data_IF_447598807592
#
_entry.id   IF_447598807592
#
_cell.length_a   1.000
_cell.length_b   1.000
_cell.length_c   1.000
_cell.angle_alpha   90.00
_cell.angle_beta   90.00
_cell.angle_gamma   90.00
#
_symmetry.space_group_name_H-M   'P 1'
#
loop_
_entity.id
_entity.type
_entity.pdbx_description
1 polymer ?
#
# COMPACT_ATOMS: atom_id res chain seq x y z
N UNK A 1 -5.15 12.17 17.32
CA UNK A 1 -6.94 12.54 17.56
C UNK A 1 -6.84 12.28 15.79
N UNK A 2 -8.76 11.62 16.16
CA UNK A 2 -9.75 11.24 15.01
C UNK A 2 -9.27 12.16 13.80
N UNK A 3 -9.14 13.62 14.16
CA UNK A 3 -9.06 14.93 13.01
C UNK A 3 -7.44 15.31 12.39
N UNK A 4 -6.91 14.24 12.88
CA UNK A 4 -5.27 14.16 12.49
C UNK A 4 -4.51 14.99 13.38
N UNK A 5 -4.85 15.78 14.40
CA UNK A 5 -4.23 16.87 15.29
C UNK A 5 -3.23 15.79 16.35
N UNK A 6 -2.01 16.30 16.01
CA UNK A 6 -1.21 15.77 17.32
C UNK A 6 -1.51 16.49 18.62
N UNK A 7 -1.74 15.90 20.08
CA UNK A 7 -2.84 16.26 21.36
C UNK A 7 -0.92 15.75 22.04
N UNK A 8 -0.49 14.90 21.72
CA UNK A 8 0.35 14.46 22.84
C UNK A 8 1.97 13.90 21.87
N UNK A 9 3.31 14.18 22.25
CA UNK A 9 4.28 13.63 21.77
C UNK A 9 5.34 12.84 22.94
N UNK A 10 5.71 11.94 23.25
CA UNK A 10 6.51 11.50 24.05
C UNK A 10 8.51 11.46 23.11
N UNK A 11 9.29 11.76 23.81
CA UNK A 11 10.46 10.96 23.38
C UNK A 11 10.35 9.08 23.89
N UNK A 12 11.54 8.34 23.48
CA UNK A 12 11.74 6.98 23.76
C UNK A 12 11.61 6.91 25.13
N UNK A 13 12.55 7.83 25.91
CA UNK A 13 12.72 7.58 27.46
C UNK A 13 12.06 8.25 28.19
N UNK A 14 10.77 9.42 27.55
CA UNK A 14 9.13 9.49 27.97
C UNK A 14 8.34 8.25 28.24
N UNK A 15 8.23 7.69 27.03
CA UNK A 15 7.40 6.65 27.23
C UNK A 15 8.14 5.57 28.03
N UNK A 16 9.28 4.76 28.00
CA UNK A 16 9.93 3.87 29.22
C UNK A 16 9.51 4.40 30.67
N UNK A 17 9.36 5.37 30.51
CA UNK A 17 9.36 6.03 32.31
C UNK A 17 7.50 6.08 32.49
N UNK A 18 6.88 6.08 31.50
CA UNK A 18 5.29 6.18 31.52
C UNK A 18 4.88 5.33 32.35
N UNK A 19 3.69 5.18 33.06
CA UNK A 19 2.82 4.08 33.77
C UNK A 19 1.41 4.34 33.40
N UNK A 20 0.98 5.03 32.73
CA UNK A 20 -0.44 5.37 32.20
C UNK A 20 -0.34 5.84 30.68
N UNK A 21 -1.05 5.98 29.15
CA UNK A 21 -1.31 7.21 28.70
C UNK A 21 -2.23 8.30 28.97
N UNK A 22 -1.66 9.31 28.13
CA UNK A 22 -2.59 10.59 28.32
C UNK A 22 -3.99 10.20 28.54
N UNK A 23 -4.74 11.14 29.49
CA UNK A 23 -6.22 11.46 29.11
C UNK A 23 -6.41 11.91 27.31
N UNK A 24 -7.23 10.84 26.97
CA UNK A 24 -8.23 11.32 26.21
C UNK A 24 -8.55 12.63 25.31
N UNK A 25 -8.39 13.48 24.34
CA UNK A 25 -8.59 14.43 24.11
C UNK A 25 -9.82 14.50 23.94
N UNK A 26 -10.86 15.88 24.81
CA UNK A 26 -12.42 15.92 24.14
C UNK A 26 -12.44 16.72 23.93
N UNK A 27 -13.74 16.22 23.11
CA UNK A 27 -14.69 16.45 22.03
C UNK A 27 -16.34 16.91 22.14
N UNK A 28 -16.91 17.44 21.78
CA UNK A 28 -18.30 18.11 21.85
C UNK A 28 -19.12 16.82 21.18
N UNK A 29 -20.13 16.00 22.39
CA UNK A 29 -20.57 15.14 21.79
C UNK A 29 -20.32 14.02 21.53
N UNK A 30 -18.70 13.97 21.97
CA UNK A 30 -17.90 12.30 21.32
C UNK A 30 -17.57 11.86 22.83
N UNK A 31 -17.81 10.97 23.44
CA UNK A 31 -16.80 10.23 24.55
C UNK A 31 -15.46 9.51 23.58
N UNK A 32 -14.37 9.78 24.61
CA UNK A 32 -13.23 8.89 23.91
C UNK A 32 -13.47 7.67 24.52
N UNK A 33 -12.78 6.26 24.37
CA UNK A 33 -13.03 5.27 24.44
C UNK A 33 -11.90 4.67 24.69
N UNK A 34 -10.75 4.92 23.79
CA UNK A 34 -9.22 4.06 24.18
C UNK A 34 -8.47 4.79 23.24
N UNK A 35 -6.87 4.58 23.57
CA UNK A 35 -5.99 4.96 22.29
C UNK A 35 -6.06 3.30 21.53
N UNK A 36 -5.83 3.46 20.39
CA UNK A 36 -6.01 2.44 19.45
C UNK A 36 -4.55 1.56 19.58
N UNK A 37 -3.65 1.70 20.59
CA UNK A 37 -2.47 1.43 21.14
C UNK A 37 -1.89 0.85 22.68
N UNK A 38 -1.85 -0.22 23.13
CA UNK A 38 -1.51 -0.17 24.37
C UNK A 38 0.06 -0.41 24.69
N UNK A 39 -0.04 0.96 26.42
CA UNK A 39 1.40 0.93 26.68
C UNK A 39 2.47 0.30 26.41
N UNK A 40 2.10 -0.93 26.87
CA UNK A 40 2.67 -2.33 26.91
C UNK A 40 3.17 -2.71 25.14
N UNK A 41 2.28 -2.42 24.19
CA UNK A 41 3.02 -2.66 23.33
C UNK A 41 3.52 -1.62 22.42
N UNK A 42 3.93 -0.17 23.00
CA UNK A 42 3.97 1.01 22.21
C UNK A 42 5.44 0.78 23.14
N UNK A 43 5.97 0.51 24.36
CA UNK A 43 7.36 0.38 24.72
C UNK A 43 7.69 -1.02 24.16
N UNK A 44 7.08 -2.06 23.58
CA UNK A 44 8.34 -3.23 23.04
C UNK A 44 8.30 -2.92 21.97
N UNK A 45 7.66 -1.67 20.90
CA UNK A 45 7.95 -1.30 19.16
C UNK A 45 9.60 -0.62 19.91
N UNK A 46 10.03 -0.01 20.22
CA UNK A 46 11.00 0.71 20.26
C UNK A 46 11.34 1.60 19.20
N UNK A 47 10.26 2.19 18.39
CA UNK A 47 10.18 2.84 17.06
C UNK A 47 9.29 4.16 16.99
N UNK A 48 9.86 5.22 16.43
CA UNK A 48 8.46 6.28 16.34
C UNK A 48 7.51 5.48 15.51
N UNK A 49 5.91 6.07 16.10
CA UNK A 49 5.19 5.68 15.74
C UNK A 49 3.68 6.69 16.07
N UNK A 50 2.67 6.59 15.93
CA UNK A 50 1.58 7.46 15.85
C UNK A 50 0.46 6.36 16.62
N UNK A 51 0.22 7.08 17.27
CA UNK A 51 -1.46 6.22 18.36
C UNK A 51 -2.28 7.35 18.01
N UNK A 52 -3.57 6.87 17.84
CA UNK A 52 -5.12 7.66 18.01
C UNK A 52 -5.64 7.04 18.55
N UNK A 53 -6.72 8.37 19.34
CA UNK A 53 -7.84 8.18 19.98
C UNK A 53 -9.07 7.87 19.73
N UNK A 54 -9.78 6.91 20.04
CA UNK A 54 -11.20 6.34 19.66
C UNK A 54 -12.32 6.84 20.01
N UNK A 55 -13.38 7.27 19.20
CA UNK A 55 -14.69 7.92 20.07
C UNK A 55 -16.08 7.36 19.44
N UNK A 56 -16.76 7.37 20.25
CA UNK A 56 -18.27 7.38 20.18
C UNK A 56 -19.03 8.42 20.75
N UNK A 57 -20.50 8.37 19.74
CA UNK A 57 -20.64 9.58 20.53
C UNK A 57 -21.72 9.54 21.97
N UNK A 58 -21.73 10.42 22.53
CA UNK A 58 -22.65 10.35 24.30
C UNK A 58 -23.95 10.11 24.37
N UNK A 59 -24.25 10.42 22.66
CA UNK A 59 -25.60 9.58 23.27
C UNK A 59 -26.06 8.74 22.44
N UNK A 60 -25.23 7.88 21.92
CA UNK A 60 -25.28 6.90 20.78
C UNK A 60 -25.61 7.00 20.23
N UNK A 61 -26.15 8.06 19.44
CA UNK A 61 -26.81 7.63 18.04
C UNK A 61 -25.47 8.41 17.16
N UNK A 62 -25.93 7.88 16.35
CA UNK A 62 -24.86 7.55 14.79
C UNK A 62 -25.45 9.18 14.15
N UNK A 63 -24.33 10.27 13.94
CA UNK A 63 -24.79 11.80 12.97
C UNK A 63 -23.56 11.60 11.78
N UNK A 64 -25.07 11.61 10.57
CA UNK A 64 -24.18 11.71 9.04
C UNK A 64 -24.37 13.05 8.73
N UNK A 65 -23.52 13.64 8.87
CA UNK A 65 -23.34 15.12 8.37
C UNK A 65 -23.37 14.95 6.62
N UNK A 66 -24.45 15.64 6.44
CA UNK A 66 -24.61 15.91 4.84
C UNK A 66 -24.83 17.24 4.31
N UNK A 67 -24.33 17.62 2.94
CA UNK A 67 -24.53 18.57 2.56
C UNK A 67 -25.45 18.26 0.88
N UNK A 68 -26.32 18.54 0.25
CA UNK A 68 -27.09 18.50 -0.98
C UNK A 68 -27.17 19.47 -1.57
N UNK A 69 -26.79 19.14 -2.39
CA UNK A 69 -26.99 20.28 -3.81
C UNK A 69 -28.50 20.58 -4.36
N UNK A 70 -28.71 21.43 -5.30
CA UNK A 70 -29.61 21.48 -6.05
C UNK A 70 -30.05 20.88 -6.67
N UNK A 71 -32.00 20.37 -7.34
CA UNK A 71 -32.03 19.56 -7.59
C UNK A 71 -31.59 18.05 -7.42
N UNK A 72 -30.71 17.69 -6.20
CA UNK A 72 -30.61 16.42 -5.62
C UNK A 72 -30.95 16.39 -4.01
N UNK A 73 -32.32 16.48 -3.73
CA UNK A 73 -32.54 16.74 -2.52
C UNK A 73 -33.42 15.57 -1.76
N UNK A 74 -33.33 14.30 -2.94
CA UNK A 74 -34.36 12.80 -2.71
C UNK A 74 -33.77 11.73 -2.51
N UNK A 75 -32.80 11.62 -1.73
CA UNK A 75 -31.88 10.72 -0.72
C UNK A 75 -32.93 9.48 -0.18
N UNK A 76 -32.02 8.34 -0.26
CA UNK A 76 -32.94 6.97 0.38
C UNK A 76 -31.25 6.58 1.27
N UNK A 77 -31.51 5.87 1.78
CA UNK A 77 -30.19 5.56 3.03
C UNK A 77 -30.79 3.73 3.00
N UNK A 78 -29.17 2.74 2.67
CA UNK A 78 -29.32 1.60 3.16
C UNK A 78 -28.39 1.47 3.94
N UNK A 79 -29.17 -0.04 5.23
CA UNK A 79 -28.23 -0.12 6.24
C UNK A 79 -28.72 -0.95 6.53
N UNK A 80 -27.74 -2.11 7.11
CA UNK A 80 -28.08 -3.62 7.58
C UNK A 80 -28.50 -3.37 9.15
N UNK A 81 -29.72 -3.83 10.03
CA UNK A 81 -30.25 -3.39 10.60
C UNK A 81 -30.50 -5.36 11.36
N UNK A 82 -30.20 -4.98 12.52
CA UNK A 82 -30.91 -6.61 13.59
C UNK A 82 -31.34 -5.40 14.81
N UNK A 83 -32.42 -5.87 14.91
CA UNK A 83 -33.70 -5.15 15.59
C UNK A 83 -34.07 -4.01 14.76
N UNK A 84 -33.97 -2.44 15.34
CA UNK A 84 -34.80 -1.09 15.02
C UNK A 84 -33.82 -0.15 14.85
N UNK A 85 -33.96 0.75 13.51
CA UNK A 85 -33.28 1.66 13.10
C UNK A 85 -34.24 2.83 13.26
N UNK A 86 -34.41 3.81 13.76
CA UNK A 86 -35.42 5.36 14.00
C UNK A 86 -34.13 6.27 12.71
N UNK A 87 -34.43 6.49 11.73
CA UNK A 87 -33.46 7.79 10.63
C UNK A 87 -34.36 8.84 11.13
N UNK A 88 -33.97 9.92 10.92
CA UNK A 88 -34.14 11.29 11.69
C UNK A 88 -33.27 12.08 10.59
N UNK A 89 -34.49 12.60 9.49
CA UNK A 89 -33.66 13.48 8.12
C UNK A 89 -33.01 14.32 9.04
N UNK A 90 -32.85 14.87 9.80
CA UNK A 90 -32.59 16.64 10.34
C UNK A 90 -33.11 17.50 10.05
N UNK A 91 -34.24 16.99 9.23
CA UNK A 91 -35.26 18.64 8.74
C UNK A 91 -36.41 19.07 9.28
N UNK A 92 -36.45 18.47 10.54
CA UNK A 92 -38.10 18.57 11.45
C UNK A 92 -39.19 17.45 10.83
N UNK A 93 -38.93 16.77 9.43
CA UNK A 93 -40.23 15.60 9.57
C UNK A 93 -40.18 14.65 10.11
N UNK A 94 -41.05 13.91 10.46
CA UNK A 94 -41.24 12.52 10.84
C UNK A 94 -39.88 11.63 10.48
N UNK A 95 -39.92 11.06 11.60
CA UNK A 95 -38.47 10.13 11.52
C UNK A 95 -39.01 8.88 10.67
N UNK A 96 -38.27 8.11 9.57
CA UNK A 96 -38.30 6.85 8.80
C UNK A 96 -37.88 5.71 9.69
N UNK A 97 -38.47 4.32 10.33
CA UNK A 97 -38.07 3.67 10.99
C UNK A 97 -38.38 2.29 10.15
N UNK A 98 -36.49 2.09 10.06
CA UNK A 98 -36.05 0.11 9.54
C UNK A 98 -35.97 -0.91 10.19
N UNK A 99 -36.33 -2.10 10.16
CA UNK A 99 -36.48 -2.95 11.06
C UNK A 99 -36.03 -4.03 10.17
N UNK A 100 -34.92 -4.69 11.03
CA UNK A 100 -34.33 -6.13 9.91
C UNK A 100 -33.85 -7.07 11.39
N UNK A 101 -33.60 -7.88 10.45
CA UNK A 101 -32.89 -8.93 11.36
C UNK A 101 -30.98 -9.54 11.33
N UNK A 102 -30.84 -9.23 10.62
CA UNK A 102 -29.18 -9.04 10.11
C UNK A 102 -28.81 -7.84 9.74
N UNK A 103 -27.60 -7.61 10.09
CA UNK A 103 -26.85 -6.45 10.25
C UNK A 103 -25.55 -6.56 8.64
N UNK A 104 -26.04 -7.61 7.83
CA UNK A 104 -25.25 -7.85 6.99
C UNK A 104 -26.15 -7.78 5.49
N UNK A 105 -27.84 -7.49 5.91
CA UNK A 105 -28.97 -7.64 4.66
C UNK A 105 -28.86 -6.03 5.07
N UNK A 106 -28.66 -5.70 3.40
CA UNK A 106 -29.48 -3.68 3.55
C UNK A 106 -31.02 -3.88 3.40
N UNK A 107 -31.37 -3.26 3.95
CA UNK A 107 -32.66 -2.05 4.69
C UNK A 107 -32.59 -0.68 3.92
N UNK A 108 -33.61 -0.61 2.92
CA UNK A 108 -33.69 0.70 2.31
C UNK A 108 -35.02 1.74 3.59
N UNK A 109 -34.75 2.98 3.80
CA UNK A 109 -35.69 3.49 3.93
C UNK A 109 -36.28 3.84 2.86
N UNK A 110 -37.78 4.23 2.83
CA UNK A 110 -37.98 5.31 1.68
C UNK A 110 -37.86 6.64 1.21
N UNK A 111 -37.74 7.29 -0.09
CA UNK A 111 -37.03 8.32 -0.41
C UNK A 111 -37.28 9.06 0.30
N UNK A 112 -36.66 9.98 0.93
CA UNK A 112 -37.07 11.02 1.56
C UNK A 112 -36.49 12.34 1.14
N UNK A 113 -37.72 13.57 1.45
CA UNK A 113 -38.44 14.83 0.15
C UNK A 113 -37.67 15.75 0.88
N UNK A 114 -36.25 16.24 0.84
CA UNK A 114 -35.73 17.77 1.34
C UNK A 114 -36.37 18.91 0.87
N UNK A 115 -36.98 19.63 1.75
CA UNK A 115 -37.55 20.91 1.09
C UNK A 115 -36.61 21.73 0.20
N UNK A 116 -35.65 22.02 0.59
CA UNK A 116 -34.26 22.76 0.31
C UNK A 116 -32.93 21.73 0.31
N UNK A 117 -31.77 22.55 -0.68
CA UNK A 117 -30.70 22.03 -1.01
C UNK A 117 -29.90 22.80 0.71
N UNK A 118 -29.01 21.91 1.51
CA UNK A 118 -28.44 23.03 2.62
C UNK A 118 -27.93 21.62 3.34
N UNK A 119 -27.17 22.23 4.29
CA UNK A 119 -26.72 21.18 5.23
C UNK A 119 -27.69 20.35 6.28
N UNK A 120 -28.02 19.05 6.52
CA UNK A 120 -28.58 18.25 7.21
C UNK A 120 -27.73 17.62 8.22
N UNK A 121 -28.63 17.00 9.24
CA UNK A 121 -27.53 15.76 10.14
C UNK A 121 -28.55 15.09 10.58
N UNK A 122 -28.46 13.69 9.68
CA UNK A 122 -29.04 12.61 9.79
C UNK A 122 -28.49 12.04 10.68
N UNK A 123 -30.34 11.67 11.96
CA UNK A 123 -29.58 10.83 12.98
C UNK A 123 -30.32 9.50 13.25
N UNK A 124 -29.34 8.38 13.18
CA UNK A 124 -29.55 7.25 13.25
C UNK A 124 -29.95 6.86 14.97
N UNK A 125 -30.83 6.59 15.44
CA UNK A 125 -30.56 5.80 16.98
C UNK A 125 -30.94 4.29 16.37
N UNK A 126 -30.85 3.49 17.41
CA UNK A 126 -30.83 1.75 17.24
C UNK A 126 -30.93 1.41 18.08
N UNK A 127 -32.06 0.41 18.24
CA UNK A 127 -32.36 -0.29 19.60
C UNK A 127 -32.43 -1.75 18.51
N UNK A 128 -30.90 -2.48 19.07
CA UNK A 128 -30.47 -3.46 18.75
C UNK A 128 -29.23 -3.25 18.24
N UNK A 129 -28.73 -3.55 16.91
CA UNK A 129 -27.43 -3.41 16.53
C UNK A 129 -27.99 -2.92 14.84
N UNK A 130 -26.97 -2.22 14.03
CA UNK A 130 -27.10 -1.94 12.66
C UNK A 130 -25.45 -1.69 11.99
N UNK A 131 -25.54 -2.17 11.02
CA UNK A 131 -24.09 -1.98 10.01
C UNK A 131 -24.37 -0.91 9.30
N UNK A 132 -23.14 -0.78 8.60
CA UNK A 132 -22.81 0.48 7.46
C UNK A 132 -23.07 -0.45 6.18
N UNK A 133 -23.76 -1.00 5.22
CA UNK A 133 -23.81 -2.24 4.08
C UNK A 133 -23.64 -1.75 2.73
N UNK A 134 -22.41 -1.78 1.98
CA UNK A 134 -21.92 -1.34 1.05
C UNK A 134 -22.91 -2.61 -0.31
N UNK A 135 -24.10 -2.06 -1.16
CA UNK A 135 -24.76 -3.26 -2.09
C UNK A 135 -24.58 -3.25 -3.30
N UNK A 136 -22.64 -3.05 -3.58
CA UNK A 136 -22.22 -3.31 -4.86
C UNK A 136 -21.60 -4.62 -5.29
N UNK A 137 -22.04 -5.26 -6.02
CA UNK A 137 -21.15 -5.69 -7.41
C UNK A 137 -20.49 -5.58 -8.15
N UNK A 138 -21.13 -4.47 -8.59
CA UNK A 138 -19.95 -3.60 -9.39
C UNK A 138 -19.85 -2.37 -8.50
N UNK A 139 -18.59 -1.68 -9.04
CA UNK A 139 -17.30 -0.88 -8.54
C UNK A 139 -18.40 0.78 -8.61
N UNK A 140 -19.46 0.58 -8.89
CA UNK A 140 -19.89 2.10 -9.53
C UNK A 140 -20.97 2.94 -8.62
N UNK A 141 -21.55 2.30 -7.60
CA UNK A 141 -22.75 2.88 -7.07
C UNK A 141 -22.71 2.82 -5.99
N UNK A 142 -22.09 2.62 -4.76
CA UNK A 142 -21.70 2.57 -3.44
C UNK A 142 -21.19 3.89 -2.53
N UNK A 143 -22.39 4.67 -2.14
CA UNK A 143 -22.71 5.57 -1.20
C UNK A 143 -23.55 4.90 -0.18
N UNK A 144 -23.62 5.62 1.01
CA UNK A 144 -24.89 5.10 2.14
C UNK A 144 -26.26 5.92 1.13
N UNK A 145 -26.13 7.11 0.58
CA UNK A 145 -27.46 7.90 0.30
C UNK A 145 -26.90 7.41 -1.22
N UNK A 146 -28.44 7.30 -1.62
CA UNK A 146 -29.31 6.87 -3.10
C UNK A 146 -29.93 7.54 -3.27
N UNK A 147 -29.78 7.63 -5.05
CA UNK A 147 -31.67 7.81 -5.87
C UNK A 147 -32.18 6.91 -5.97
N UNK A 148 -31.72 5.49 -6.01
CA UNK A 148 -32.94 4.32 -5.69
C UNK A 148 -32.06 3.16 -5.07
N UNK A 149 -32.84 2.11 -4.86
CA UNK A 149 -32.18 0.68 -4.39
C UNK A 149 -31.72 -0.33 -5.35
N UNK A 150 -31.89 0.26 -6.17
CA UNK A 150 -31.30 -0.30 -7.43
C UNK A 150 -29.79 -0.12 -8.29
N UNK A 151 -29.46 -0.19 -9.18
CA UNK A 151 -27.97 -0.14 -9.85
C UNK A 151 -28.21 0.96 -11.18
N UNK A 152 -29.17 2.22 -10.70
CA UNK A 152 -29.05 3.24 -11.50
C UNK A 152 -28.41 3.82 -11.26
N UNK A 153 -27.70 4.67 -12.43
CA UNK A 153 -26.30 5.26 -12.46
C UNK A 153 -26.35 6.80 -11.49
N UNK A 154 -27.90 7.73 -11.54
CA UNK A 154 -28.20 8.54 -10.82
C UNK A 154 -28.21 8.48 -9.19
N UNK A 155 -27.81 6.98 -8.73
CA UNK A 155 -26.68 6.71 -7.11
C UNK A 155 -25.62 7.44 -7.14
N UNK A 156 -24.96 8.01 -8.26
CA UNK A 156 -23.49 8.89 -7.71
C UNK A 156 -24.00 10.25 -8.01
N UNK A 157 -24.88 10.98 -8.34
CA UNK A 157 -25.11 12.08 -7.58
C UNK A 157 -24.67 12.59 -5.78
N UNK A 158 -24.63 11.29 -5.04
CA UNK A 158 -24.80 11.84 -3.46
C UNK A 158 -23.29 11.62 -3.16
N UNK A 159 -22.73 11.15 -3.94
CA UNK A 159 -20.74 10.97 -3.97
C UNK A 159 -20.83 12.12 -3.04
N UNK A 160 -21.30 13.31 -3.65
CA UNK A 160 -20.33 15.20 -2.62
C UNK A 160 -21.58 15.12 -1.37
N UNK A 161 -22.19 14.29 -1.12
CA UNK A 161 -23.23 14.87 -0.26
C UNK A 161 -22.76 14.49 1.43
N UNK A 162 -21.90 13.26 1.35
CA UNK A 162 -21.64 12.56 2.80
C UNK A 162 -20.10 13.21 2.66
N UNK A 163 -20.24 14.52 4.27
CA UNK A 163 -18.87 15.16 4.61
C UNK A 163 -18.61 14.41 6.10
N UNK A 164 -19.26 13.97 6.80
CA UNK A 164 -18.69 13.76 8.29
C UNK A 164 -19.88 12.93 8.66
N UNK A 165 -19.19 11.63 9.64
CA UNK A 165 -19.85 10.39 10.26
C UNK A 165 -19.25 10.49 11.36
N UNK A 166 -20.17 10.81 12.63
CA UNK A 166 -19.84 10.53 13.86
C UNK A 166 -20.46 9.40 14.58
N UNK A 167 -19.85 7.92 14.54
CA UNK A 167 -20.31 6.65 14.99
C UNK A 167 -20.96 6.31 16.22
N UNK A 168 -21.60 6.05 16.47
CA UNK A 168 -22.27 5.34 17.83
C UNK A 168 -22.45 4.36 18.51
N UNK A 169 -22.69 4.17 19.69
CA UNK A 169 -22.39 2.45 20.16
C UNK A 169 -23.03 1.25 19.21
N UNK A 170 -24.23 1.63 18.91
CA UNK A 170 -25.06 0.32 17.76
C UNK A 170 -24.58 0.21 16.70
N UNK A 171 -23.55 0.63 16.09
CA UNK A 171 -22.88 0.07 15.19
C UNK A 171 -22.13 -0.61 15.45
N UNK A 172 -22.18 -2.02 14.68
CA UNK A 172 -21.06 -2.87 14.82
C UNK A 172 -20.72 -4.11 13.87
N UNK A 173 -21.08 -3.17 12.58
CA UNK A 173 -20.25 -3.23 11.53
C UNK A 173 -19.97 -2.29 10.35
N UNK A 174 -18.87 -2.26 9.50
CA UNK A 174 -18.80 -1.54 8.57
C UNK A 174 -18.52 -2.43 7.27
N UNK A 175 -19.51 -2.95 6.25
CA UNK A 175 -18.76 -3.78 5.15
C UNK A 175 -18.36 -3.25 4.10
N UNK A 176 -18.09 -4.08 3.03
CA UNK A 176 -17.33 -3.98 1.84
C UNK A 176 -18.25 -3.04 1.30
N UNK A 177 -17.28 -2.22 0.42
CA UNK A 177 -17.65 -0.57 -0.21
C UNK A 177 -18.90 0.23 0.58
N UNK A 178 -19.10 0.18 1.89
CA UNK A 178 -19.86 1.28 2.56
C UNK A 178 -20.29 2.42 1.87
N UNK A 179 -18.68 3.22 2.37
CA UNK A 179 -18.34 4.48 1.90
C UNK A 179 -17.70 4.58 0.76
N UNK A 180 -17.91 3.72 0.23
CA UNK A 180 -17.42 3.71 -1.70
C UNK A 180 -17.52 5.16 -2.04
N UNK A 181 -16.34 5.99 -2.92
CA UNK A 181 -16.89 6.75 -3.40
C UNK A 181 -17.81 8.08 -3.19
N UNK A 182 -17.61 7.90 -1.27
CA UNK A 182 -18.03 9.25 -0.60
C UNK A 182 -16.58 10.37 -0.81
N UNK A 183 -16.66 11.12 -1.86
CA UNK A 183 -15.76 11.71 -2.27
C UNK A 183 -15.48 13.01 -1.18
N UNK A 184 -16.13 13.39 -0.98
CA UNK A 184 -16.48 14.39 -0.04
C UNK A 184 -16.22 14.19 1.48
N UNK A 185 -16.26 12.39 1.99
CA UNK A 185 -16.31 12.56 3.61
C UNK A 185 -14.62 12.79 4.02
N UNK A 186 -14.91 13.43 5.09
CA UNK A 186 -13.14 14.38 5.45
C UNK A 186 -13.06 13.45 6.83
N UNK A 187 -13.58 13.28 7.82
CA UNK A 187 -14.07 12.74 8.83
C UNK A 187 -14.81 11.17 9.06
N UNK A 188 -14.50 10.39 9.62
CA UNK A 188 -15.20 9.57 10.64
C UNK A 188 -14.76 8.94 11.89
N UNK A 189 -15.37 9.02 13.06
CA UNK A 189 -15.20 7.89 13.87
C UNK A 189 -15.29 6.21 13.66
N UNK A 190 -14.28 6.09 14.54
CA UNK A 190 -14.67 4.27 14.54
C UNK A 190 -14.55 3.72 16.02
N UNK A 191 -16.18 3.52 16.47
CA UNK A 191 -15.78 2.47 18.00
C UNK A 191 -15.42 1.69 18.07
N UNK A 192 -14.83 0.95 18.89
CA UNK A 192 -14.24 -0.04 19.52
C UNK A 192 -15.37 -1.50 19.11
N UNK A 193 -16.25 -1.25 18.90
CA UNK A 193 -17.35 -2.50 18.69
C UNK A 193 -17.09 -2.88 17.24
N UNK A 194 -15.93 -2.05 16.32
CA UNK A 194 -15.91 -2.44 14.82
C UNK A 194 -14.62 -3.75 14.94
N UNK A 195 -15.16 -4.84 14.48
CA UNK A 195 -14.12 -5.89 14.25
C UNK A 195 -13.19 -5.96 13.13
N UNK A 196 -13.67 -5.16 12.13
CA UNK A 196 -13.47 -5.35 10.53
C UNK A 196 -13.62 -4.12 9.43
N UNK A 197 -12.64 -3.86 8.78
CA UNK A 197 -12.72 -2.93 7.82
C UNK A 197 -12.55 -3.53 6.42
N UNK A 198 -14.06 -3.92 5.69
CA UNK A 198 -14.19 -4.81 4.20
C UNK A 198 -13.64 -3.93 3.18
N UNK A 199 -13.26 -4.61 1.94
CA UNK A 199 -13.18 -4.53 0.95
C UNK A 199 -13.97 -3.37 0.47
N UNK A 200 -13.07 -2.21 -0.15
CA UNK A 200 -13.28 -0.95 -0.84
C UNK A 200 -13.94 0.08 0.06
N UNK A 201 -13.92 -0.36 1.38
CA UNK A 201 -15.08 0.86 2.44
C UNK A 201 -14.73 2.06 1.98
N UNK A 202 -13.77 2.91 1.93
CA UNK A 202 -13.61 4.32 1.55
C UNK A 202 -12.46 4.31 0.27
N UNK A 203 -12.66 3.04 -0.27
CA UNK A 203 -12.83 3.26 -1.72
C UNK A 203 -13.36 4.65 -2.69
N UNK A 204 -12.08 5.89 -2.61
CA UNK A 204 -12.32 7.02 -3.46
C UNK A 204 -13.23 8.39 -2.55
N UNK A 205 -12.86 7.90 -1.13
CA UNK A 205 -13.01 8.98 0.23
C UNK A 205 -11.21 9.64 -0.28
N UNK A 206 -11.90 10.77 -1.24
CA UNK A 206 -10.67 11.70 -1.57
C UNK A 206 -10.18 12.88 -0.58
N UNK A 207 -11.26 13.24 0.03
CA UNK A 207 -11.14 14.10 1.09
C UNK A 207 -11.03 13.21 2.93
N UNK A 208 -10.54 12.36 2.71
CA UNK A 208 -10.51 11.39 4.17
C UNK A 208 -8.83 11.95 4.18
N UNK A 209 -8.75 12.59 5.43
CA UNK A 209 -7.45 13.08 5.70
C UNK A 209 -6.90 12.52 6.77
N UNK A 210 -6.89 11.91 7.63
CA UNK A 210 -6.70 11.54 9.12
C UNK A 210 -8.67 10.15 9.31
N UNK A 211 -8.01 8.89 9.89
CA UNK A 211 -9.05 7.71 10.29
C UNK A 211 -7.93 7.09 11.23
N UNK A 212 -9.01 6.84 12.36
CA UNK A 212 -7.72 6.17 13.91
C UNK A 212 -8.86 4.97 13.70
N UNK A 213 -7.89 3.93 13.63
CA UNK A 213 -8.66 2.18 13.51
C UNK A 213 -8.46 1.89 14.77
N UNK A 214 -9.75 1.41 15.28
CA UNK A 214 -9.75 0.49 16.91
C UNK A 214 -9.15 -0.51 16.67
N UNK A 215 -8.74 -0.96 18.53
CA UNK A 215 -8.10 -2.02 18.22
C UNK A 215 -8.59 -3.53 18.47
N UNK A 216 -10.34 -3.40 18.64
CA UNK A 216 -10.73 -4.45 17.77
C UNK A 216 -10.91 -4.78 16.38
N UNK A 217 -10.21 -3.95 15.27
CA UNK A 217 -9.95 -4.20 13.85
C UNK A 217 -8.94 -5.55 13.98
N UNK A 218 -9.46 -6.31 13.14
CA UNK A 218 -8.60 -7.55 12.81
C UNK A 218 -7.78 -7.86 11.67
N UNK A 219 -8.68 -6.91 10.75
CA UNK A 219 -7.86 -7.13 9.15
C UNK A 219 -8.54 -5.76 8.44
N UNK A 220 -7.66 -5.70 7.07
CA UNK A 220 -8.12 -4.39 6.16
C UNK A 220 -8.31 -4.93 4.93
N UNK A 221 -9.45 -4.85 4.49
CA UNK A 221 -9.70 -5.84 3.28
C UNK A 221 -9.07 -5.08 1.71
N UNK A 222 -9.13 -5.82 0.76
CA UNK A 222 -8.78 -5.63 -0.57
C UNK A 222 -9.44 -3.84 -1.00
N UNK A 223 -8.22 -3.14 -1.27
CA UNK A 223 -8.92 -1.79 -1.94
C UNK A 223 -9.44 -0.53 -0.58
N UNK A 224 -9.22 -1.14 0.54
CA UNK A 224 -10.20 -0.74 1.69
C UNK A 224 -10.04 0.68 1.71
N UNK A 225 -9.09 1.79 1.49
CA UNK A 225 -8.27 3.21 0.89
C UNK A 225 -8.20 3.72 0.06
N UNK A 226 -7.93 3.00 -0.94
CA UNK A 226 -7.82 3.09 -2.64
C UNK A 226 -8.18 4.39 -2.90
N UNK A 227 -7.28 5.31 -3.31
CA UNK A 227 -7.41 6.66 -3.71
C UNK A 227 -7.92 7.85 -2.49
N UNK A 228 -7.63 7.33 -1.51
CA UNK A 228 -7.90 8.16 -0.22
C UNK A 228 -6.43 9.53 -0.47
N UNK A 229 -6.94 10.15 -1.42
CA UNK A 229 -5.76 11.51 -1.86
C UNK A 229 -5.29 12.01 -0.96
N UNK A 230 -6.00 12.47 0.24
CA UNK A 230 -5.54 13.46 1.24
C UNK A 230 -5.51 12.73 2.61
N UNK A 231 -5.18 11.36 2.11
CA UNK A 231 -4.72 10.58 3.87
C UNK A 231 -3.37 10.75 3.93
N UNK A 232 -2.90 11.68 4.96
CA UNK A 232 -2.01 11.80 5.43
C UNK A 232 -1.07 11.33 6.21
N UNK A 233 -1.62 10.16 7.22
CA UNK A 233 -1.50 9.51 8.44
C UNK A 233 -2.24 8.42 8.42
N UNK A 234 -2.34 7.29 8.83
CA UNK A 234 -2.79 6.24 9.33
C UNK A 234 -2.33 5.31 10.92
N UNK A 235 -2.74 4.84 11.51
CA UNK A 235 -2.13 4.35 12.74
C UNK A 235 -3.18 2.46 12.38
N UNK A 236 -2.53 1.53 12.21
CA UNK A 236 -2.55 0.15 11.95
C UNK A 236 -2.61 -0.49 13.30
N UNK A 237 -3.79 -0.74 14.32
CA UNK A 237 -3.59 -1.93 15.75
C UNK A 237 -2.59 -2.85 15.16
N UNK A 238 -2.46 -3.23 16.59
CA UNK A 238 -1.84 -4.58 16.75
C UNK A 238 -2.08 -5.61 16.47
N UNK A 239 -3.92 -5.56 17.09
CA UNK A 239 -4.40 -6.36 16.28
C UNK A 239 -5.14 -6.86 15.27
N UNK A 240 -4.67 -5.96 13.83
CA UNK A 240 -4.58 -6.15 12.64
C UNK A 240 -3.45 -7.35 11.90
N UNK A 241 -3.93 -8.32 11.44
CA UNK A 241 -3.14 -9.38 11.24
C UNK A 241 -3.15 -9.75 9.74
N UNK A 242 -3.60 -8.79 8.93
CA UNK A 242 -3.70 -8.67 7.88
C UNK A 242 -3.85 -7.39 6.90
N UNK A 243 -3.03 -6.51 6.47
CA UNK A 243 -3.61 -5.80 4.83
C UNK A 243 -3.45 -6.45 3.52
N UNK A 244 -4.94 -6.47 3.29
CA UNK A 244 -4.92 -6.97 1.57
C UNK A 244 -4.51 -6.24 0.63
N UNK A 245 -4.49 -6.46 -0.79
CA UNK A 245 -3.64 -5.62 -1.95
C UNK A 245 -4.45 -4.72 -2.07
N UNK A 246 -3.88 -3.69 -2.53
CA UNK A 246 -4.75 -2.33 -2.91
C UNK A 246 -4.70 -1.44 -1.61
N UNK A 247 -4.66 -1.80 -0.56
CA UNK A 247 -5.63 -1.43 0.47
C UNK A 247 -4.94 0.05 0.58
N UNK A 248 -4.00 0.81 0.49
CA UNK A 248 -3.30 1.96 0.48
C UNK A 248 -2.84 2.59 -1.21
N UNK A 249 -3.44 1.87 -2.35
CA UNK A 249 -3.56 2.32 -3.51
C UNK A 249 -3.45 3.81 -3.69
N UNK A 250 -2.87 4.34 -4.01
CA UNK A 250 -2.63 6.35 -4.70
C UNK A 250 -3.16 6.93 -3.42
N UNK A 251 -2.89 6.62 -2.20
CA UNK A 251 -3.03 7.56 -0.85
C UNK A 251 -1.83 8.31 -0.89
N UNK A 252 -2.10 9.12 -2.36
CA UNK A 252 -0.89 10.19 -2.75
C UNK A 252 0.09 11.21 -0.93
N UNK A 253 -0.73 11.56 -0.13
CA UNK A 253 -0.27 11.95 0.59
C UNK A 253 0.18 11.29 2.18
N UNK A 254 0.15 10.21 2.21
CA UNK A 254 0.16 9.19 2.78
C UNK A 254 2.00 9.37 3.49
N UNK A 255 2.37 9.99 3.64
CA UNK A 255 4.06 10.34 4.53
C UNK A 255 4.56 9.63 5.04
N UNK A 256 3.83 8.52 6.42
CA UNK A 256 4.57 7.79 6.92
C UNK A 256 2.92 6.75 7.55
N UNK A 257 3.68 5.54 7.69
CA UNK A 257 2.82 3.93 8.19
C UNK A 257 3.54 3.49 8.97
N UNK A 258 3.13 2.87 9.67
CA UNK A 258 3.59 1.77 10.90
C UNK A 258 3.09 0.38 10.61
N UNK A 259 3.93 -0.56 9.99
CA UNK A 259 3.38 -2.01 10.04
C UNK A 259 3.99 -2.58 11.43
N UNK A 260 2.91 -3.06 11.51
CA UNK A 260 2.48 -4.15 12.86
C UNK A 260 3.05 -5.14 13.51
N UNK A 261 3.72 -5.76 14.39
CA UNK A 261 4.22 -6.92 14.28
C UNK A 261 3.09 -8.09 13.81
N UNK A 262 1.91 -8.15 14.22
CA UNK A 262 1.13 -8.85 14.05
C UNK A 262 0.88 -9.26 12.50
N UNK A 263 1.71 -8.38 11.34
CA UNK A 263 1.50 -8.42 10.16
C UNK A 263 2.17 -9.34 9.34
N UNK A 264 1.65 -10.46 8.63
CA UNK A 264 2.34 -11.13 7.75
C UNK A 264 2.99 -10.77 6.35
N UNK A 265 2.63 -10.74 6.04
CA UNK A 265 2.64 -10.02 4.36
C UNK A 265 2.03 -8.64 3.70
N UNK A 266 2.63 -8.55 2.51
CA UNK A 266 2.33 -6.95 2.47
C UNK A 266 1.76 -7.56 0.84
N UNK A 267 0.63 -7.03 1.17
CA UNK A 267 -0.49 -7.51 -0.42
C UNK A 267 0.38 -7.08 -1.58
N UNK A 268 -0.22 -7.66 -2.89
CA UNK A 268 0.01 -6.79 -3.81
C UNK A 268 -0.63 -5.43 -4.33
N UNK A 269 0.29 -4.49 -4.78
CA UNK A 269 -0.11 -2.78 -4.93
C UNK A 269 -0.55 -2.58 -3.44
N UNK A 270 0.01 -2.76 -2.34
CA UNK A 270 -0.72 -2.06 -0.99
C UNK A 270 -0.25 -1.01 -1.14
N UNK A 271 0.72 -0.32 -1.27
CA UNK A 271 1.62 1.13 -1.49
C UNK A 271 1.54 1.95 -2.41
N UNK A 272 1.38 1.21 -4.05
CA UNK A 272 1.37 1.36 -4.73
C UNK A 272 1.00 2.69 -5.58
N UNK A 273 1.75 3.89 -5.71
CA UNK A 273 1.54 5.44 -5.84
C UNK A 273 1.23 6.33 -4.56
N UNK A 274 1.99 5.69 -3.50
CA UNK A 274 1.86 6.46 -2.28
C UNK A 274 3.06 7.41 -2.22
N UNK A 275 2.96 8.87 -3.42
CA UNK A 275 3.82 9.18 -3.71
C UNK A 275 4.57 9.96 -2.57
N UNK A 276 4.38 10.36 -1.61
CA UNK A 276 4.72 11.10 -0.31
C UNK A 276 5.49 10.29 0.69
N UNK A 277 5.28 8.83 0.61
CA UNK A 277 6.14 8.02 1.65
C UNK A 277 7.30 7.70 1.24
N UNK A 278 8.11 8.49 2.27
CA UNK A 278 9.36 8.95 2.49
C UNK A 278 10.01 7.56 3.10
N UNK A 279 9.58 6.86 4.23
CA UNK A 279 10.10 5.65 4.93
C UNK A 279 9.48 4.58 5.37
N UNK A 280 9.87 3.58 5.40
CA UNK A 280 8.90 2.23 5.82
C UNK A 280 9.73 1.77 6.87
N UNK A 281 9.48 0.53 7.72
CA UNK A 281 10.38 -0.29 7.79
C UNK A 281 9.40 -1.63 7.79
N UNK A 282 9.64 -2.99 7.72
CA UNK A 282 9.14 -4.43 7.09
C UNK A 282 8.99 -4.84 8.35
N UNK A 283 8.72 -5.13 9.05
CA UNK A 283 8.61 -5.86 10.81
C UNK A 283 8.96 -7.63 10.50
N UNK A 284 9.33 -7.86 11.32
CA UNK A 284 10.07 -9.27 11.59
C UNK A 284 9.07 -10.36 11.12
N UNK A 285 7.62 -9.58 11.53
CA UNK A 285 6.51 -11.10 11.01
C UNK A 285 6.05 -10.83 9.63
N UNK A 286 6.70 -9.87 9.09
CA UNK A 286 6.25 -9.95 7.29
C UNK A 286 7.22 -10.94 6.85
N UNK A 287 6.90 -12.26 6.32
CA UNK A 287 7.57 -13.09 5.09
C UNK A 287 7.86 -13.04 3.72
N UNK A 288 7.17 -11.70 2.78
CA UNK A 288 6.75 -11.56 1.48
C UNK A 288 6.14 -10.19 1.34
N UNK A 289 7.02 -9.62 0.16
CA UNK A 289 6.18 -8.03 -0.41
C UNK A 289 5.90 -8.25 -1.63
N UNK A 290 4.67 -8.16 -1.64
CA UNK A 290 3.83 -8.86 -3.32
C UNK A 290 4.13 -7.64 -4.20
N UNK A 291 3.63 -7.90 -5.38
CA UNK A 291 4.41 -7.40 -6.19
C UNK A 291 3.57 -5.86 -6.43
N UNK A 292 4.59 -5.29 -7.24
CA UNK A 292 3.95 -3.55 -7.19
C UNK A 292 3.96 -3.31 -6.04
N UNK A 293 4.60 -3.59 -4.13
CA UNK A 293 3.62 -3.11 -3.18
C UNK A 293 4.32 -1.43 -2.95
N UNK A 294 5.54 -1.11 -3.32
CA UNK A 294 5.99 -0.01 -3.53
C UNK A 294 6.14 0.63 -4.49
N UNK A 295 5.25 0.45 -6.06
CA UNK A 295 5.46 1.12 -7.20
C UNK A 295 5.15 2.30 -7.18
N UNK A 296 5.86 3.03 -7.79
CA UNK A 296 5.66 4.75 -7.83
C UNK A 296 5.18 5.30 -6.61
N UNK A 297 6.45 5.06 -5.32
CA UNK A 297 6.74 5.53 -4.13
C UNK A 297 7.36 6.46 -4.23
N UNK A 298 6.97 7.45 -5.11
CA UNK A 298 8.47 8.08 -5.70
C UNK A 298 9.07 9.22 -4.67
N UNK A 299 9.04 9.34 -3.20
CA UNK A 299 9.46 9.75 -2.65
C UNK A 299 10.39 8.82 -1.21
N UNK A 300 9.99 7.14 -1.61
CA UNK A 300 10.72 6.16 -0.74
C UNK A 300 12.19 6.22 -0.75
N UNK A 301 13.14 6.83 0.51
CA UNK A 301 14.05 7.21 0.20
C UNK A 301 15.38 6.08 1.07
N UNK A 302 14.30 5.65 2.26
CA UNK A 302 14.55 4.48 2.89
C UNK A 302 13.50 3.42 3.53
N UNK A 303 13.86 2.10 2.92
CA UNK A 303 13.37 0.73 3.64
C UNK A 303 14.21 0.06 4.08
N UNK A 304 13.79 -0.48 5.28
CA UNK A 304 14.03 -1.92 6.41
C UNK A 304 13.91 -2.80 5.73
N UNK A 305 14.10 -4.09 5.23
CA UNK A 305 13.66 -4.98 4.72
C UNK A 305 14.15 -6.50 6.07
N UNK A 306 13.37 -7.16 6.61
CA UNK A 306 13.78 -8.27 7.73
C UNK A 306 13.83 -9.22 6.85
N UNK A 307 15.35 -10.12 7.36
CA UNK A 307 15.81 -11.07 7.36
C UNK A 307 14.41 -12.15 7.39
N UNK A 308 13.44 -12.01 7.58
CA UNK A 308 12.21 -13.31 7.77
C UNK A 308 11.60 -12.75 6.52
N UNK A 309 11.89 -12.09 5.80
CA UNK A 309 11.29 -11.65 4.01
C UNK A 309 11.97 -12.81 3.10
N UNK A 310 10.92 -13.88 2.59
CA UNK A 310 11.83 -14.83 1.47
C UNK A 310 11.64 -14.13 -0.03
N UNK A 311 10.97 -13.47 -0.23
CA UNK A 311 10.34 -12.79 -1.59
C UNK A 311 9.91 -11.63 -1.80
N UNK A 312 10.69 -10.93 -2.93
CA UNK A 312 10.06 -9.84 -3.69
C UNK A 312 9.48 -10.32 -4.70
N UNK A 313 8.05 -9.61 -4.63
CA UNK A 313 7.50 -9.68 -6.02
C UNK A 313 7.74 -9.07 -6.89
N UNK A 314 7.12 -9.09 -8.12
CA UNK A 314 7.34 -7.85 -9.76
C UNK A 314 6.93 -6.84 -9.54
N UNK A 315 7.79 -6.03 -9.65
CA UNK A 315 7.85 -4.41 -9.75
C UNK A 315 7.87 -3.44 -8.61
N UNK A 316 7.77 -4.53 -7.01
CA UNK A 316 7.59 -4.31 -5.95
C UNK A 316 8.25 -3.10 -5.44
N UNK A 317 9.52 -2.39 -6.51
CA UNK A 317 10.23 -1.01 -5.70
C UNK A 317 10.25 -0.49 -7.34
N UNK A 318 9.48 -0.08 -7.43
CA UNK A 318 9.43 0.06 -9.44
C UNK A 318 9.05 1.57 -9.48
N UNK A 319 10.21 2.21 -10.30
CA UNK A 319 9.87 3.93 -10.00
C UNK A 319 9.93 4.52 -8.71
N UNK A 320 10.93 3.53 -7.64
CA UNK A 320 11.31 4.62 -6.15
C UNK A 320 12.23 5.66 -6.54
N UNK A 321 12.23 6.67 -6.98
CA UNK A 321 12.82 7.77 -7.97
C UNK A 321 13.73 8.00 -6.55
N UNK A 322 13.58 8.26 -5.35
CA UNK A 322 14.71 8.53 -4.39
C UNK A 322 14.86 7.34 -3.41
N UNK A 323 15.19 5.85 -3.86
CA UNK A 323 15.47 5.03 -3.26
C UNK A 323 17.06 5.31 -3.61
N UNK A 324 17.93 5.67 -2.94
CA UNK A 324 19.56 6.06 -3.23
C UNK A 324 20.17 4.31 -2.73
N UNK A 325 19.91 3.57 -2.08
CA UNK A 325 20.14 2.25 -1.52
C UNK A 325 19.27 1.45 -0.81
N UNK A 326 19.90 -0.20 -1.14
CA UNK A 326 18.83 -1.01 0.20
C UNK A 326 19.72 -2.00 0.39
N UNK A 327 19.54 -2.63 1.07
CA UNK A 327 19.33 -4.30 1.56
C UNK A 327 18.74 -5.20 1.53
N UNK A 328 19.16 -6.38 0.56
CA UNK A 328 17.94 -7.41 0.44
C UNK A 328 18.25 -7.94 1.36
N UNK A 329 18.03 -8.89 2.47
CA UNK A 329 18.56 -9.94 3.15
C UNK A 329 18.91 -11.45 2.78
N UNK A 330 19.68 -12.07 3.09
CA UNK A 330 20.47 -13.46 2.28
C UNK A 330 18.85 -14.67 2.68
N UNK A 331 17.55 -14.30 2.86
CA UNK A 331 16.57 -14.99 3.28
C UNK A 331 15.80 -15.11 2.20
N UNK A 332 15.98 -13.91 0.97
CA UNK A 332 15.49 -13.86 -0.75
C UNK A 332 15.93 -14.28 -1.26
N UNK A 333 15.27 -15.26 -1.87
CA UNK A 333 15.76 -15.93 -2.62
C UNK A 333 15.30 -15.32 -4.10
N UNK A 334 14.26 -15.01 -4.35
CA UNK A 334 13.58 -14.40 -5.84
C UNK A 334 13.35 -13.23 -5.58
N UNK A 335 13.68 -12.07 -6.73
CA UNK A 335 13.29 -11.16 -6.88
C UNK A 335 12.81 -11.19 -7.78
N UNK A 336 11.53 -10.97 -8.03
CA UNK A 336 10.87 -10.35 -9.07
C UNK A 336 10.85 -9.15 -10.31
N UNK A 337 10.32 -9.76 -11.45
CA UNK A 337 10.59 -8.64 -12.94
C UNK A 337 9.97 -7.77 -12.84
N UNK A 338 11.47 -6.74 -12.87
CA UNK A 338 10.91 -5.18 -12.70
C UNK A 338 11.32 -4.45 -11.27
N UNK A 339 11.50 -5.16 -10.53
CA UNK A 339 11.53 -5.46 -9.48
C UNK A 339 12.05 -3.80 -9.06
N UNK A 340 13.25 -3.18 -9.33
CA UNK A 340 13.56 -1.89 -9.31
C UNK A 340 14.04 -0.97 -10.89
N UNK A 341 13.21 -1.88 -11.15
CA UNK A 341 12.86 -0.66 -12.89
C UNK A 341 12.38 0.64 -12.37
N UNK A 342 13.94 1.80 -13.02
CA UNK A 342 13.34 3.03 -12.81
C UNK A 342 13.51 3.49 -11.50
N UNK A 343 14.91 3.19 -10.79
CA UNK A 343 14.91 3.35 -9.39
C UNK A 343 16.13 4.16 -9.48
N UNK A 344 15.90 5.73 -10.24
CA UNK A 344 16.78 6.67 -11.12
C UNK A 344 17.80 6.94 -9.80
N UNK A 345 18.35 6.72 -8.84
CA UNK A 345 18.71 7.36 -7.50
C UNK A 345 19.50 6.09 -6.98
N UNK A 346 19.58 4.89 -7.65
CA UNK A 346 19.81 3.82 -6.92
C UNK A 346 21.28 3.51 -7.29
N UNK A 347 22.51 3.98 -6.53
CA UNK A 347 23.39 3.58 -6.17
C UNK A 347 24.22 2.62 -5.55
N UNK A 348 23.59 1.80 -4.88
CA UNK A 348 24.00 0.98 -4.04
C UNK A 348 22.76 -0.31 -3.92
N UNK A 349 23.02 -1.51 -3.77
CA UNK A 349 21.94 -2.61 -4.12
C UNK A 349 23.10 -3.56 -2.87
N UNK A 350 22.73 -4.13 -1.83
CA UNK A 350 23.06 -5.72 -1.46
C UNK A 350 22.24 -6.84 -1.58
N UNK A 351 22.76 -7.98 -2.72
CA UNK A 351 22.53 -8.85 -3.07
C UNK A 351 22.41 -10.27 -2.20
N UNK A 352 21.18 -11.08 -2.02
CA UNK A 352 21.05 -11.77 -0.98
C UNK A 352 21.83 -13.02 -1.78
N UNK A 353 22.38 -13.28 -0.94
CA UNK A 353 23.24 -14.94 -0.91
C UNK A 353 22.65 -16.07 -2.03
N UNK A 354 21.61 -16.21 -1.09
CA UNK A 354 20.15 -17.00 -1.57
C UNK A 354 19.93 -16.60 -3.25
N UNK A 355 19.97 -15.67 -4.24
CA UNK A 355 19.43 -15.48 -4.97
C UNK A 355 19.88 -16.13 -6.18
N UNK A 356 18.39 -17.25 -6.71
CA UNK A 356 18.66 -17.98 -7.95
C UNK A 356 19.23 -17.25 -9.57
N UNK A 357 18.31 -16.48 -9.36
CA UNK A 357 18.00 -15.70 -10.75
C UNK A 357 17.93 -14.40 -10.89
N UNK A 358 18.33 -13.20 -11.52
CA UNK A 358 17.94 -11.75 -11.88
C UNK A 358 16.77 -11.82 -12.93
N UNK A 359 15.68 -10.91 -12.10
CA UNK A 359 14.46 -11.07 -13.41
C UNK A 359 14.64 -10.46 -14.47
N UNK A 360 13.79 -10.19 -15.26
CA UNK A 360 13.93 -9.38 -16.60
C UNK A 360 13.45 -8.13 -16.06
N UNK A 361 14.32 -6.79 -16.21
CA UNK A 361 14.23 -5.64 -16.23
C UNK A 361 14.57 -5.45 -14.90
N UNK A 362 15.33 -6.12 -14.12
CA UNK A 362 15.42 -6.23 -12.85
C UNK A 362 15.59 -4.63 -11.87
N UNK A 363 16.97 -4.23 -12.88
CA UNK A 363 17.40 -3.26 -12.49
C UNK A 363 17.72 -2.12 -13.54
N UNK A 364 16.93 -2.33 -14.44
CA UNK A 364 16.55 -1.50 -16.49
C UNK A 364 16.25 0.04 -15.32
N UNK A 365 17.22 1.10 -16.07
CA UNK A 365 17.06 2.49 -15.81
C UNK A 365 17.68 3.03 -14.38
N UNK A 366 18.53 2.14 -13.34
CA UNK A 366 18.96 2.20 -12.43
C UNK A 366 20.39 3.00 -12.92
N UNK A 367 20.47 4.21 -13.18
CA UNK A 367 21.59 4.98 -13.94
C UNK A 367 22.36 5.64 -12.97
N UNK A 368 22.42 5.31 -11.55
CA UNK A 368 23.64 5.28 -11.00
C UNK A 368 24.35 4.50 -10.35
N UNK A 369 23.58 3.12 -10.66
CA UNK A 369 24.41 1.78 -9.81
C UNK A 369 25.65 1.59 -10.52
N UNK A 370 26.47 2.02 -9.77
CA UNK A 370 28.49 2.05 -10.22
C UNK A 370 28.48 0.56 -9.82
N UNK A 371 28.32 -0.15 -9.21
CA UNK A 371 28.71 -1.57 -8.76
C UNK A 371 27.68 -2.50 -8.56
N UNK A 372 27.29 -3.51 -8.66
CA UNK A 372 27.02 -4.63 -8.18
C UNK A 372 27.96 -5.81 -8.01
N UNK A 373 27.61 -6.60 -7.03
CA UNK A 373 27.56 -8.33 -6.55
C UNK A 373 26.68 -9.40 -7.10
N UNK A 374 27.13 -10.25 -8.03
CA UNK A 374 26.00 -11.32 -8.47
C UNK A 374 26.24 -12.29 -7.77
N UNK A 375 25.53 -12.87 -6.65
CA UNK A 375 25.70 -14.20 -5.91
C UNK A 375 25.97 -15.18 -6.75
N UNK A 376 26.94 -16.01 -6.68
CA UNK A 376 27.81 -17.28 -6.98
C UNK A 376 26.20 -18.80 -7.05
N UNK A 377 25.44 -18.07 -6.39
CA UNK A 377 23.85 -18.84 -6.64
C UNK A 377 22.67 -18.51 -7.90
N UNK A 378 23.67 -17.27 -8.55
CA UNK A 378 22.46 -17.41 -9.62
C UNK A 378 23.11 -17.53 -10.72
N UNK A 379 21.75 -18.26 -11.77
CA UNK A 379 21.83 -19.36 -12.52
C UNK A 379 21.62 -18.52 -14.03
N UNK A 380 20.88 -17.48 -14.16
CA UNK A 380 20.66 -16.96 -15.18
C UNK A 380 20.37 -15.18 -14.76
N UNK A 381 20.69 -14.64 -15.84
CA UNK A 381 20.28 -12.66 -15.62
C UNK A 381 19.41 -12.50 -17.05
N UNK A 382 18.43 -11.96 -16.56
CA UNK A 382 17.06 -11.59 -17.50
C UNK A 382 17.08 -11.18 -18.71
N UNK A 383 16.10 -10.55 -19.02
CA UNK A 383 15.95 -9.71 -20.41
C UNK A 383 15.96 -7.90 -19.89
N UNK A 384 16.83 -7.35 -20.68
CA UNK A 384 16.89 -5.87 -19.81
C UNK A 384 17.46 -5.78 -18.35
N UNK A 385 17.95 -6.75 -18.27
CA UNK A 385 18.07 -6.68 -16.16
C UNK A 385 19.31 -5.71 -15.95
N UNK A 386 19.90 -5.29 -16.69
CA UNK A 386 20.46 -3.99 -16.44
C UNK A 386 20.77 -2.94 -17.34
N UNK A 387 19.90 -2.88 -18.15
CA UNK A 387 19.85 -2.50 -19.57
C UNK A 387 20.06 -0.62 -19.01
N UNK A 388 20.70 0.28 -19.40
CA UNK A 388 20.91 1.43 -19.04
C UNK A 388 21.33 1.50 -18.04
N UNK A 389 22.20 0.77 -17.13
CA UNK A 389 22.91 1.25 -15.56
C UNK A 389 23.78 2.26 -16.43
N UNK A 390 24.30 3.30 -16.31
CA UNK A 390 24.89 3.97 -17.30
C UNK A 390 26.38 4.10 -16.50
N UNK A 391 26.31 3.91 -14.69
CA UNK A 391 28.07 4.39 -14.04
C UNK A 391 28.30 2.96 -14.10
N UNK A 392 27.75 1.78 -14.14
CA UNK A 392 28.59 0.62 -14.31
C UNK A 392 29.69 0.54 -14.90
N UNK A 393 30.59 0.11 -13.55
CA UNK A 393 32.06 0.36 -14.18
C UNK A 393 32.69 -1.29 -14.82
N UNK A 394 31.91 -2.17 -14.17
CA UNK A 394 32.36 -3.17 -14.57
C UNK A 394 31.40 -4.27 -13.24
N UNK A 395 31.49 -5.76 -13.76
CA UNK A 395 30.68 -6.66 -13.58
C UNK A 395 31.34 -8.17 -13.45
N UNK A 396 31.23 -8.77 -12.74
CA UNK A 396 31.93 -10.55 -12.66
C UNK A 396 30.57 -11.01 -12.56
N UNK A 397 30.67 -11.93 -13.33
CA UNK A 397 30.01 -12.89 -14.41
C UNK A 397 29.96 -14.08 -13.41
N UNK A 398 29.62 -15.00 -11.97
CA UNK A 398 29.97 -16.04 -11.86
C UNK A 398 29.63 -17.03 -12.58
N UNK A 399 30.52 -18.33 -12.60
CA UNK A 399 30.39 -19.40 -13.25
C UNK A 399 29.21 -20.16 -13.38
N UNK A 400 28.19 -19.90 -12.41
CA UNK A 400 26.46 -20.35 -11.89
C UNK A 400 25.92 -20.25 -13.25
N UNK A 401 26.28 -18.71 -13.42
CA UNK A 401 25.14 -18.21 -14.26
C UNK A 401 25.57 -18.64 -15.95
N UNK A 402 24.68 -19.87 -16.26
CA UNK A 402 24.65 -20.16 -17.61
C UNK A 402 23.40 -19.39 -19.00
N UNK A 403 23.05 -18.66 -18.69
CA UNK A 403 22.26 -17.68 -19.64
C UNK A 403 22.27 -15.80 -19.20
N UNK A 404 21.99 -15.55 -20.57
CA UNK A 404 21.99 -14.11 -20.19
C UNK A 404 20.82 -13.50 -21.42
N UNK A 405 19.92 -12.58 -20.93
CA UNK A 405 19.03 -12.31 -21.57
C UNK A 405 19.40 -11.40 -22.71
N UNK A 406 18.08 -11.26 -23.37
CA UNK A 406 18.21 -10.12 -24.54
C UNK A 406 18.34 -9.20 -24.00
N UNK A 407 19.30 -7.79 -24.17
CA UNK A 407 19.43 -6.31 -24.12
C UNK A 407 19.85 -6.29 -22.49
N UNK A 408 20.45 -7.34 -22.26
CA UNK A 408 20.68 -7.25 -20.38
C UNK A 408 21.83 -6.40 -19.79
N UNK A 409 22.36 -5.74 -20.80
CA UNK A 409 23.27 -4.95 -20.78
C UNK A 409 23.91 -3.56 -21.58
N UNK A 410 22.07 -3.45 -22.24
CA UNK A 410 21.96 -2.53 -23.35
C UNK A 410 22.37 -1.47 -23.08
N UNK A 411 23.20 -0.55 -23.26
CA UNK A 411 23.29 0.95 -22.76
C UNK A 411 23.81 1.22 -21.97
N UNK A 412 24.74 0.15 -21.43
CA UNK A 412 25.70 0.59 -20.07
C UNK A 412 27.05 1.00 -20.61
N UNK A 413 26.54 2.17 -20.55
CA UNK A 413 27.96 3.18 -21.29
C UNK A 413 28.85 3.56 -20.27
N UNK A 414 29.34 3.52 -19.40
CA UNK A 414 30.65 3.40 -18.43
C UNK A 414 31.67 2.14 -18.11
N UNK A 415 30.79 1.16 -18.89
CA UNK A 415 31.12 -0.20 -18.39
C UNK A 415 33.02 -0.34 -18.87
N UNK A 416 33.77 -0.65 -18.13
CA UNK A 416 35.38 -0.94 -19.16
C UNK A 416 35.72 -2.62 -19.15
N UNK A 417 34.83 -3.38 -17.92
CA UNK A 417 35.01 -4.83 -18.64
C UNK A 417 33.74 -5.87 -17.67
N UNK A 418 33.33 -7.20 -18.88
CA UNK A 418 32.91 -8.19 -18.12
C UNK A 418 33.65 -9.20 -17.54
N UNK A 419 33.59 -9.81 -16.61
CA UNK A 419 34.60 -10.53 -16.02
C UNK A 419 33.80 -12.19 -16.32
N UNK A 420 34.53 -12.73 -16.77
CA UNK A 420 34.02 -14.11 -16.67
C UNK A 420 35.13 -15.18 -16.63
N UNK A 421 36.45 -14.90 -15.92
CA UNK A 421 37.31 -15.94 -16.08
C UNK A 421 37.38 -16.35 -15.70
N UNK A 422 36.31 -17.33 -14.57
CA UNK A 422 35.96 -18.05 -13.52
C UNK A 422 35.24 -19.24 -14.25
N UNK A 423 34.62 -19.16 -15.29
CA UNK A 423 33.67 -19.85 -16.52
C UNK A 423 34.25 -20.96 -16.86
N UNK A 424 33.73 -22.24 -16.54
CA UNK A 424 34.29 -23.52 -16.94
C UNK A 424 33.48 -24.05 -18.36
N UNK A 425 32.17 -23.45 -18.66
CA UNK A 425 31.60 -23.50 -19.99
C UNK A 425 30.82 -21.89 -20.54
N UNK A 426 30.69 -21.65 -22.14
CA UNK A 426 30.29 -20.44 -22.56
C UNK A 426 28.92 -20.27 -21.94
N UNK A 427 28.52 -19.39 -21.68
CA UNK A 427 27.31 -19.32 -21.31
C UNK A 427 26.28 -18.83 -21.88
N UNK A 428 25.25 -19.30 -22.24
CA UNK A 428 23.86 -19.07 -23.15
C UNK A 428 23.85 -17.50 -23.92
N UNK A 429 24.01 -16.79 -24.68
CA UNK A 429 23.56 -15.55 -25.23
C UNK A 429 22.22 -15.56 -26.36
N UNK A 430 21.33 -15.16 -25.18
CA UNK A 430 19.86 -15.25 -25.73
C UNK A 430 20.00 -14.77 -27.22
N UNK A 431 19.91 -13.48 -27.32
CA UNK A 431 20.30 -12.03 -28.55
C UNK A 431 21.90 -11.60 -28.83
N UNK A 432 21.94 -11.12 -29.86
CA UNK A 432 23.05 -10.14 -30.08
C UNK A 432 22.98 -8.75 -29.87
N UNK A 433 21.90 -8.18 -29.28
CA UNK A 433 21.56 -6.87 -28.56
C UNK A 433 22.03 -6.66 -26.87
N UNK A 434 22.50 -7.98 -26.58
CA UNK A 434 22.50 -7.93 -25.30
C UNK A 434 23.79 -7.00 -24.13
N UNK A 435 24.29 -6.91 -25.22
CA UNK A 435 26.00 -5.89 -24.81
C UNK A 435 25.46 -4.46 -25.97
N UNK A 436 24.46 -3.99 -26.57
CA UNK A 436 24.62 -3.24 -27.27
C UNK A 436 24.46 -2.23 -26.48
N UNK A 437 25.82 -1.28 -27.51
CA UNK A 437 25.92 0.31 -26.84
C UNK A 437 26.97 0.28 -25.48
N UNK A 438 27.73 -0.57 -25.50
CA UNK A 438 28.64 -0.82 -24.31
C UNK A 438 29.53 -0.44 -25.07
N UNK A 439 31.04 0.97 -24.45
CA UNK A 439 32.32 1.18 -24.69
C UNK A 439 32.61 0.57 -25.63
N UNK A 440 33.10 0.76 -27.06
CA UNK A 440 33.94 0.17 -28.12
C UNK A 440 35.53 -0.45 -27.49
N UNK A 441 35.71 0.05 -26.48
CA UNK A 441 36.78 -0.49 -25.76
C UNK A 441 36.37 -1.13 -24.52
N UNK A 442 35.42 -1.65 -24.41
CA UNK A 442 34.73 -2.69 -22.80
C UNK A 442 35.40 -4.14 -23.41
N UNK A 443 36.28 -4.95 -22.48
CA UNK A 443 36.80 -6.05 -22.08
C UNK A 443 35.51 -6.97 -22.18
N UNK A 444 35.72 -8.21 -22.73
CA UNK A 444 35.03 -9.21 -22.11
C UNK A 444 35.84 -10.44 -21.87
N UNK A 445 36.26 -10.24 -20.86
CA UNK A 445 37.22 -11.36 -20.34
C UNK A 445 36.98 -12.68 -19.89
N UNK A 446 37.43 -13.43 -20.39
CA UNK A 446 36.99 -14.82 -20.97
C UNK A 446 38.29 -15.45 -20.42
N UNK A 447 38.47 -17.17 -19.80
CA UNK A 447 39.36 -17.99 -19.38
C UNK A 447 39.97 -18.37 -21.04
N UNK A 448 41.52 -18.39 -20.76
CA UNK A 448 42.30 -18.28 -22.39
C UNK A 448 42.03 -19.59 -22.79
N UNK A 449 42.07 -20.84 -22.05
CA UNK A 449 41.30 -22.10 -22.06
C UNK A 449 39.68 -22.37 -23.22
N UNK A 450 39.13 -21.36 -22.80
CA UNK A 450 37.86 -21.84 -23.39
C UNK A 450 37.46 -20.23 -24.88
N UNK A 451 38.51 -19.66 -24.73
CA UNK A 451 38.54 -18.50 -25.91
C UNK A 451 37.93 -18.55 -27.06
N UNK A 452 38.55 -19.97 -27.92
CA UNK A 452 37.84 -19.96 -29.48
C UNK A 452 36.59 -20.65 -29.24
N UNK A 453 36.21 -21.48 -28.10
CA UNK A 453 34.42 -21.43 -28.23
C UNK A 453 33.94 -20.26 -27.89
N UNK A 454 33.95 -19.46 -27.12
CA UNK A 454 33.59 -17.93 -26.98
C UNK A 454 33.43 -17.42 -28.01
N UNK A 455 34.58 -17.09 -28.81
CA UNK A 455 34.15 -16.64 -30.20
C UNK A 455 33.67 -17.23 -31.42
N UNK A 456 33.36 -18.41 -31.23
CA UNK A 456 32.45 -19.05 -32.43
C UNK A 456 31.72 -19.20 -31.79
N UNK A 457 30.88 -19.39 -30.28
CA UNK A 457 29.60 -19.03 -29.93
C UNK A 457 28.41 -18.53 -30.08
N UNK A 458 27.08 -18.80 -30.53
CA UNK A 458 26.00 -18.12 -30.61
C UNK A 458 25.92 -16.69 -29.95
N UNK A 459 25.98 -15.90 -30.80
CA UNK A 459 25.44 -14.59 -30.89
C UNK A 459 26.56 -13.78 -30.22
N UNK A 460 27.50 -14.70 -29.44
CA UNK A 460 29.17 -14.06 -28.46
C UNK A 460 29.94 -13.60 -29.49
N UNK A 461 30.08 -14.71 -31.21
CA UNK A 461 30.70 -13.91 -31.78
C UNK A 461 30.59 -12.52 -32.43
N UNK A 462 29.35 -11.86 -32.39
CA UNK A 462 29.06 -10.67 -32.70
C UNK A 462 30.18 -9.84 -31.86
N UNK A 463 30.44 -10.34 -30.78
CA UNK A 463 31.56 -9.11 -30.03
C UNK A 463 32.95 -9.64 -29.81
N UNK A 464 33.34 -10.99 -30.90
CA UNK A 464 34.20 -10.98 -30.91
C UNK A 464 35.93 -10.25 -30.72
N UNK A 465 35.82 -9.24 -31.31
CA UNK A 465 36.41 -7.82 -31.21
C UNK A 465 36.69 -7.35 -29.60
N UNK A 466 35.92 -7.48 -28.84
CA UNK A 466 35.47 -7.39 -27.49
C UNK A 466 36.14 -8.33 -26.41
N UNK A 467 36.07 -9.85 -26.63
CA UNK A 467 36.51 -10.99 -26.26
C UNK A 467 37.77 -10.88 -25.96
N UNK A 468 38.75 -11.06 -25.13
CA UNK A 468 40.25 -10.71 -24.56
C UNK A 468 40.22 -12.19 -23.65
N UNK A 469 41.17 -13.14 -24.05
CA UNK A 469 41.65 -14.48 -23.15
C UNK A 469 42.79 -13.83 -21.81
N UNK A 470 42.04 -14.10 -20.85
CA UNK A 470 42.76 -13.28 -19.22
C UNK A 470 43.32 -15.38 -18.86
#
# INVERSE_FOLDING_TARGET
>A
DYDGTIRYSWTLDQLAAATELPAGPEHDGLVFQEWNWSLENLKATNRKMNVGATYTTDDGTTRVYIHLQEGRTSPMMGLGVNGTVTVDWGDGTTPDTLTGTSVSTTVWTPTHEYAAPGDYVIRLTVDGTMGFVGTSTSNQYSCILRYSSSTDARNTVYRNAVRKIEIGNGVTSIGASAFQACYTLAYITMPKSLTSIGSYTFNGCFLLASITIPDSVTSIGNSAFTSCYTLASITIPDSVTSISGYAFYFCNTLASITIPDSVTSIGSSTFQNCNTLASITIPDSVTSIGSSAFNGCYTLAYITISDSVTSIGDSAFKACNTLASITIPDSVTSIGSSAFNGCYTLAYITMPKSLTSIGNYAFQNCYPLASITIPDSVTSIGASAFQACNTLASITIPDSVTSIGSSAFQNCYSIRYFDFTNHTAVPTLSNTNAFTGIPADCEIRVPAALYDEWIAATNWSTYASQIVAV
#
